data_IF_655341072861
#
_entry.id   IF_655341072861
#
_cell.length_a   1.000
_cell.length_b   1.000
_cell.length_c   1.000
_cell.angle_alpha   90.00
_cell.angle_beta   90.00
_cell.angle_gamma   90.00
#
_symmetry.space_group_name_H-M   'P 1'
#
loop_
_entity.id
_entity.type
_entity.pdbx_description
1 polymer ?
#
# COMPACT_ATOMS: atom_id res chain seq x y z
N UNK A 1 3.04 -16.03 -6.68
CA UNK A 1 1.47 -15.96 -6.73
C UNK A 1 1.12 -14.45 -5.66
N UNK A 2 1.10 -15.17 -4.66
CA UNK A 2 0.93 -13.06 -3.31
C UNK A 2 1.05 -12.35 -4.10
N UNK A 3 2.41 -11.70 -4.37
CA UNK A 3 2.75 -10.38 -5.36
C UNK A 3 1.26 -10.03 -6.01
N UNK A 4 0.92 -10.68 -6.86
CA UNK A 4 0.45 -10.50 -8.11
C UNK A 4 -0.89 -10.20 -7.89
N UNK A 5 -1.42 -10.87 -6.90
CA UNK A 5 -3.04 -10.79 -5.73
C UNK A 5 -3.04 -9.03 -5.22
N UNK A 6 -1.81 -9.06 -4.68
CA UNK A 6 -1.81 -7.48 -4.09
C UNK A 6 -1.42 -6.65 -4.87
N UNK A 7 -0.88 -6.67 -6.03
CA UNK A 7 -0.33 -6.02 -6.88
C UNK A 7 -1.37 -5.48 -7.44
N UNK A 8 -2.18 -6.49 -7.99
CA UNK A 8 -4.01 -6.52 -8.45
C UNK A 8 -4.83 -5.79 -7.65
N UNK A 9 -4.96 -5.98 -6.42
CA UNK A 9 -5.77 -4.84 -5.55
C UNK A 9 -5.22 -3.48 -5.05
N UNK A 10 -3.93 -3.65 -4.90
CA UNK A 10 -3.37 -2.07 -4.96
C UNK A 10 -3.51 -0.90 -5.63
N UNK A 11 -3.56 -1.56 -7.03
CA UNK A 11 -3.86 -0.99 -8.56
C UNK A 11 -5.01 -0.45 -8.48
N UNK A 12 -6.07 -1.40 -8.19
CA UNK A 12 -7.28 -0.79 -8.03
C UNK A 12 -7.79 0.33 -6.93
N UNK A 13 -7.23 -0.11 -6.10
CA UNK A 13 -7.58 1.25 -4.83
C UNK A 13 -6.67 2.46 -5.42
N UNK A 14 -5.24 2.56 -5.58
CA UNK A 14 -4.65 4.01 -6.54
C UNK A 14 -4.71 4.08 -7.66
N UNK A 15 -6.01 4.30 -8.34
CA UNK A 15 -5.94 4.53 -9.82
C UNK A 15 -5.29 5.93 -10.22
N UNK A 16 -4.57 6.30 -11.64
CA UNK A 16 -3.89 7.25 -12.01
C UNK A 16 -5.11 8.45 -12.38
N UNK A 17 -4.55 9.50 -12.20
CA UNK A 17 -5.44 10.77 -12.26
C UNK A 17 -4.71 11.61 -13.28
N UNK A 18 -5.41 12.99 -13.39
CA UNK A 18 -4.60 13.46 -14.50
C UNK A 18 -3.75 14.41 -13.77
N UNK A 19 -3.76 14.32 -12.19
CA UNK A 19 -2.65 15.12 -12.02
C UNK A 19 -1.75 14.69 -11.47
N UNK A 20 -1.57 13.02 -10.53
CA UNK A 20 -1.17 12.70 -10.16
C UNK A 20 -1.36 10.89 -10.41
N UNK A 21 0.46 10.23 -10.78
CA UNK A 21 0.16 9.08 -11.28
C UNK A 21 0.03 7.86 -10.19
N UNK A 22 -1.28 7.22 -10.62
CA UNK A 22 -1.54 6.07 -9.79
C UNK A 22 -0.66 4.28 -9.79
N UNK A 23 -0.72 3.49 -9.15
CA UNK A 23 0.00 2.36 -9.08
C UNK A 23 -0.53 1.37 -10.68
N UNK A 24 -1.45 1.75 -11.52
CA UNK A 24 -1.61 1.66 -13.07
C UNK A 24 -0.09 1.70 -13.56
N UNK A 25 0.66 2.91 -13.35
CA UNK A 25 1.82 3.30 -14.33
C UNK A 25 2.60 3.00 -13.59
N UNK A 26 2.72 2.66 -12.03
CA UNK A 26 3.88 2.46 -11.40
C UNK A 26 4.48 1.10 -11.03
N UNK A 27 5.24 0.41 -11.45
CA UNK A 27 5.39 -1.09 -11.39
C UNK A 27 5.47 -1.67 -9.45
N UNK A 28 4.33 -1.77 -8.76
CA UNK A 28 4.68 -1.92 -7.11
C UNK A 28 5.45 -3.35 -6.82
N UNK A 29 5.62 -4.25 -7.92
CA UNK A 29 6.02 -5.49 -7.68
C UNK A 29 7.00 -5.34 -6.94
N UNK A 30 8.14 -4.94 -7.53
CA UNK A 30 9.80 -4.99 -6.74
C UNK A 30 9.36 -4.71 -5.31
N UNK A 31 8.68 -3.44 -4.91
CA UNK A 31 8.45 -3.44 -3.46
C UNK A 31 7.45 -4.29 -2.69
N UNK A 32 6.19 -4.38 -3.38
CA UNK A 32 5.25 -5.70 -2.78
C UNK A 32 6.46 -6.80 -2.00
N UNK A 33 7.34 -7.61 -3.55
CA UNK A 33 7.91 -8.40 -3.18
C UNK A 33 8.78 -8.44 -2.22
N UNK A 34 9.23 -6.94 -1.63
CA UNK A 34 10.03 -6.70 -0.87
C UNK A 34 9.58 -7.06 0.36
N UNK A 35 8.80 -6.14 0.63
CA UNK A 35 7.56 -6.12 1.53
C UNK A 35 7.31 -7.61 2.10
N UNK A 36 6.73 -8.45 1.88
CA UNK A 36 6.28 -9.65 1.62
C UNK A 36 7.67 -10.71 2.63
N UNK A 37 8.81 -10.16 1.73
CA UNK A 37 9.96 -11.28 2.03
C UNK A 37 10.18 -10.63 3.49
N UNK A 38 10.49 -9.06 3.84
CA UNK A 38 10.57 -8.53 5.18
C UNK A 38 9.71 -8.66 6.37
N UNK A 39 8.13 -8.82 5.89
CA UNK A 39 7.23 -8.39 6.62
C UNK A 39 7.45 -9.32 8.02
N UNK A 40 6.82 -8.63 9.61
CA UNK A 40 6.25 -9.86 10.35
C UNK A 40 5.58 -10.88 9.93
N UNK A 41 5.28 -11.43 10.27
CA UNK A 41 3.67 -12.37 9.99
C UNK A 41 2.76 -11.91 10.11
N UNK A 42 2.34 -10.83 10.97
CA UNK A 42 1.26 -10.22 11.32
C UNK A 42 0.60 -8.94 10.02
N UNK A 43 1.89 -8.73 9.47
CA UNK A 43 1.57 -7.11 8.29
C UNK A 43 1.82 -8.58 6.82
N UNK A 44 2.60 -9.84 6.75
CA UNK A 44 2.08 -10.41 5.95
C UNK A 44 1.15 -11.28 5.84
N UNK A 45 0.67 -11.66 7.23
CA UNK A 45 -1.48 -12.00 7.06
C UNK A 45 -2.22 -11.09 6.82
N UNK A 46 -2.06 -9.84 7.22
CA UNK A 46 -3.29 -8.75 7.02
C UNK A 46 -2.98 -8.44 5.57
N UNK A 47 -1.72 -8.62 5.14
CA UNK A 47 -1.66 -7.96 3.32
C UNK A 47 -1.92 -8.86 2.76
N UNK A 48 -1.96 -10.73 2.79
CA UNK A 48 -2.21 -11.73 1.78
C UNK A 48 -3.44 -11.91 2.30
N UNK A 49 -4.28 -12.06 3.21
CA UNK A 49 -5.26 -12.03 3.69
C UNK A 49 -6.47 -10.74 2.93
N UNK A 50 -5.71 -9.54 2.82
CA UNK A 50 -6.65 -8.32 2.24
C UNK A 50 -6.62 -8.57 1.03
N UNK A 51 -5.18 -9.28 0.13
CA UNK A 51 -5.35 -9.47 -1.03
C UNK A 51 -6.57 -10.69 -1.74
N UNK A 52 -6.54 -11.52 -0.72
CA UNK A 52 -7.52 -12.44 -0.95
C UNK A 52 -9.06 -12.33 -0.63
N UNK A 53 -8.99 -11.50 0.38
CA UNK A 53 -10.70 -10.50 0.46
C UNK A 53 -10.94 -9.58 -0.54
N UNK A 54 -9.72 -9.17 -1.52
CA UNK A 54 -10.27 -8.01 -3.09
C UNK A 54 -10.96 -9.11 -3.86
N UNK A 55 -10.17 -10.41 -3.63
CA UNK A 55 -10.30 -11.30 -4.94
C UNK A 55 -12.09 -12.15 -4.67
N UNK A 56 -12.38 -12.64 -3.23
CA UNK A 56 -13.75 -13.11 -3.02
C UNK A 56 -14.71 -12.09 -2.53
N UNK A 57 -15.04 -11.18 -2.25
CA UNK A 57 -15.82 -10.44 -1.86
C UNK A 57 -16.63 -9.10 -2.91
N UNK A 58 -16.20 -9.57 -4.24
CA UNK A 58 -16.99 -8.94 -5.51
C UNK A 58 -18.69 -9.52 -5.60
N UNK A 59 -18.60 -10.71 -4.54
CA UNK A 59 -19.97 -11.16 -4.65
C UNK A 59 -20.87 -10.59 -3.03
N UNK A 60 -20.15 -9.92 -2.09
CA UNK A 60 -20.79 -9.47 -1.42
C UNK A 60 -20.67 -7.74 -1.15
N UNK A 61 -20.22 -6.94 -2.55
CA UNK A 61 -20.32 -5.63 -2.49
C UNK A 61 -21.39 -5.52 -3.92
N UNK A 62 -20.50 -5.61 -4.90
CA UNK A 62 -21.64 -5.73 -6.09
C UNK A 62 -22.00 -6.68 -6.52
N UNK A 63 -22.34 -7.45 -5.94
CA UNK A 63 -23.02 -9.49 -6.07
C UNK A 63 -22.93 -9.48 -7.18
N UNK A 64 -21.50 -9.98 -7.75
CA UNK A 64 -20.62 -10.26 -8.90
C UNK A 64 -20.38 -11.69 -8.27
N UNK A 65 -20.57 -12.68 -8.59
CA UNK A 65 -20.08 -14.60 -8.27
C UNK A 65 -18.69 -14.95 -8.96
N UNK A 66 -17.74 -13.85 -9.38
CA UNK A 66 -16.34 -13.94 -10.37
C UNK A 66 -15.32 -13.49 -9.41
N UNK A 67 -14.19 -13.77 -9.39
CA UNK A 67 -13.05 -12.84 -8.93
C UNK A 67 -12.61 -11.96 -9.27
N UNK A 68 -12.62 -10.56 -8.51
CA UNK A 68 -11.90 -9.34 -8.67
C UNK A 68 -11.29 -9.02 -10.21
N UNK A 69 -10.16 -10.27 -9.81
CA UNK A 69 -9.47 -10.37 -11.19
C UNK A 69 -10.06 -10.34 -12.55
N UNK A 70 -11.69 -11.22 -12.45
CA UNK A 70 -12.17 -11.10 -14.00
C UNK A 70 -12.99 -9.39 -14.04
N UNK A 71 -13.48 -9.22 -13.33
CA UNK A 71 -14.46 -8.08 -13.44
C UNK A 71 -13.61 -6.96 -14.44
N UNK A 72 -14.72 -6.06 -15.29
CA UNK A 72 -14.41 -5.54 -16.15
C UNK A 72 -14.06 -4.03 -15.55
N UNK A 73 -13.24 -3.08 -15.71
CA UNK A 73 -12.59 -2.22 -15.16
C UNK A 73 -13.63 -1.11 -14.68
N UNK A 74 -14.58 -0.63 -14.84
CA UNK A 74 -16.10 -0.04 -14.36
C UNK A 74 -16.85 -0.83 -13.24
N UNK A 75 -16.54 -2.12 -13.23
CA UNK A 75 -17.19 -3.50 -12.11
C UNK A 75 -16.11 -3.19 -10.73
N UNK A 76 -15.26 -2.99 -11.12
CA UNK A 76 -13.56 -3.02 -10.43
C UNK A 76 -13.81 -1.71 -9.33
N UNK A 77 -13.93 -0.84 -10.43
CA UNK A 77 -13.79 0.46 -9.42
C UNK A 77 -14.86 0.57 -8.30
N UNK A 78 -16.19 0.18 -9.04
CA UNK A 78 -17.48 -0.15 -7.69
C UNK A 78 -17.32 -0.78 -7.03
N UNK A 79 -16.33 -1.85 -7.27
CA UNK A 79 -15.94 -3.18 -5.64
C UNK A 79 -15.26 -1.92 -4.79
N UNK A 80 -13.90 -1.58 -5.40
CA UNK A 80 -13.16 -0.64 -4.60
C UNK A 80 -13.98 0.14 -3.78
N UNK A 81 -14.61 0.89 -4.45
CA UNK A 81 -15.29 1.77 -3.58
C UNK A 81 -16.84 1.15 -2.62
N UNK A 82 -17.09 0.33 -3.18
CA UNK A 82 -18.06 -0.30 -2.03
C UNK A 82 -17.10 -1.09 -1.01
N UNK A 83 -16.13 -1.15 -0.88
CA UNK A 83 -15.29 -2.15 -0.40
C UNK A 83 -14.26 -1.35 0.84
N UNK A 84 -14.57 0.24 0.59
CA UNK A 84 -14.31 1.15 1.53
C UNK A 84 -15.20 1.83 2.58
N UNK A 85 -16.47 1.45 2.07
CA UNK A 85 -17.57 2.02 2.65
C UNK A 85 -18.34 0.45 3.26
N UNK A 86 -17.95 -0.59 3.52
CA UNK A 86 -19.11 -2.04 3.48
C UNK A 86 -19.09 -1.92 4.64
N UNK A 87 -20.17 -2.27 4.99
CA UNK A 87 -20.82 -2.66 6.80
C UNK A 87 -20.36 -3.72 7.30
N UNK A 88 -20.08 -4.72 6.88
CA UNK A 88 -18.82 -5.86 7.04
C UNK A 88 -17.61 -5.59 7.72
N UNK A 89 -17.05 -5.31 8.66
CA UNK A 89 -16.05 -4.65 9.64
C UNK A 89 -15.15 -5.46 8.56
N UNK A 90 -14.65 -6.53 8.35
CA UNK A 90 -13.63 -7.48 7.61
C UNK A 90 -13.12 -6.38 6.32
N UNK A 91 -13.95 -6.59 5.79
CA UNK A 91 -14.34 -6.08 4.45
C UNK A 91 -13.58 -4.45 4.17
N UNK A 92 -13.99 -4.00 5.03
CA UNK A 92 -13.70 -2.56 5.44
C UNK A 92 -12.12 -2.80 5.80
N UNK A 93 -11.78 -3.48 6.38
CA UNK A 93 -10.35 -3.45 7.00
C UNK A 93 -9.53 -4.36 5.75
N UNK A 94 -10.29 -4.83 5.41
CA UNK A 94 -9.09 -5.33 4.54
C UNK A 94 -8.52 -4.40 2.91
N UNK A 95 -9.75 -3.46 2.93
CA UNK A 95 -9.22 -2.01 2.13
C UNK A 95 -8.27 -1.17 2.73
N UNK A 96 -8.29 -1.20 4.29
CA UNK A 96 -7.49 -0.15 4.77
C UNK A 96 -6.16 -0.75 4.42
N UNK A 97 -6.02 -2.20 4.87
CA UNK A 97 -4.98 -2.49 4.84
C UNK A 97 -4.29 -2.68 3.47
N UNK A 98 -5.42 -2.93 2.13
CA UNK A 98 -4.80 -2.33 0.73
C UNK A 98 -4.22 -1.38 0.58
N UNK A 99 -5.01 -0.55 1.33
CA UNK A 99 -4.62 0.77 1.16
C UNK A 99 -3.25 1.53 2.13
N UNK A 100 -3.31 1.00 2.90
CA UNK A 100 -1.93 1.08 3.98
C UNK A 100 -0.88 0.98 3.02
N UNK A 101 -0.77 -0.45 2.64
CA UNK A 101 0.62 -1.02 1.38
C UNK A 101 0.82 -0.41 0.46
N UNK A 102 -0.51 -0.23 -0.49
CA UNK A 102 -0.32 0.90 -1.50
C UNK A 102 0.23 1.77 -1.37
N UNK A 103 -0.44 2.63 -0.16
CA UNK A 103 0.11 4.09 -0.06
C UNK A 103 2.05 4.11 0.38
N UNK A 104 2.16 3.16 1.18
CA UNK A 104 3.73 3.63 1.73
C UNK A 104 4.29 3.19 0.11
N UNK A 105 4.06 2.42 -0.88
CA UNK A 105 4.88 2.50 -1.78
C UNK A 105 4.62 3.85 -2.72
N UNK A 106 3.47 4.15 -2.47
CA UNK A 106 2.68 5.32 -3.94
C UNK A 106 3.26 6.81 -3.12
N UNK A 107 2.78 6.96 -2.04
CA UNK A 107 3.56 8.35 -1.35
C UNK A 107 5.13 8.39 -1.22
N UNK A 108 5.80 6.99 -1.59
CA UNK A 108 7.19 7.32 -1.75
C UNK A 108 8.23 7.51 -3.35
N UNK A 109 6.84 6.69 -4.13
CA UNK A 109 7.48 6.94 -5.92
C UNK A 109 7.83 8.79 -6.61
N UNK A 110 9.25 8.57 -7.07
CA UNK A 110 9.56 10.42 -7.09
C UNK A 110 8.45 10.95 -7.57
N UNK A 111 7.65 10.57 -8.79
CA UNK A 111 6.70 10.75 -9.63
C UNK A 111 5.42 11.29 -9.39
N UNK A 112 4.95 10.48 -7.82
CA UNK A 112 3.64 10.91 -7.06
C UNK A 112 4.78 12.39 -6.55
N UNK A 113 5.72 12.02 -5.81
CA UNK A 113 5.94 13.29 -4.75
C UNK A 113 6.06 14.65 -5.48
N UNK A 114 7.09 14.51 -6.95
CA UNK A 114 7.49 15.46 -7.92
C UNK A 114 5.54 16.22 -8.31
N UNK A 115 4.65 15.80 -8.99
CA UNK A 115 3.47 15.61 -9.12
C UNK A 115 2.68 16.77 -7.65
N UNK A 116 2.91 16.16 -6.74
CA UNK A 116 2.21 16.67 -5.40
C UNK A 116 3.48 17.87 -4.85
N UNK A 117 4.35 18.38 -5.57
CA UNK A 117 5.28 19.40 -5.26
C UNK A 117 5.53 19.24 -4.04
N UNK A 118 5.86 17.75 -3.83
CA UNK A 118 6.88 17.34 -2.39
C UNK A 118 8.09 17.10 -2.62
N UNK A 119 9.10 18.05 -1.46
CA UNK A 119 10.28 17.02 -1.84
C UNK A 119 10.40 15.67 -1.80
N UNK A 120 11.80 15.15 -2.43
CA UNK A 120 11.92 13.76 -2.92
C UNK A 120 12.36 12.98 -1.64
N UNK A 121 12.32 12.14 -1.31
CA UNK A 121 13.21 11.42 -0.23
C UNK A 121 14.41 11.19 -0.61
N UNK A 122 15.31 11.43 0.41
CA UNK A 122 17.15 11.32 -0.08
C UNK A 122 17.13 9.93 -0.15
N UNK A 123 18.71 9.74 -0.30
CA UNK A 123 19.09 8.15 -0.19
C UNK A 123 18.42 7.59 0.90
N UNK A 124 18.03 6.05 0.85
CA UNK A 124 17.81 5.91 1.76
C UNK A 124 19.17 5.62 2.67
N UNK A 125 19.38 5.85 3.91
CA UNK A 125 20.72 5.28 4.93
C UNK A 125 20.76 3.94 4.67
N UNK A 126 19.75 3.03 4.33
CA UNK A 126 19.85 1.40 4.68
C UNK A 126 20.17 1.26 5.98
N UNK A 127 18.86 1.16 6.73
CA UNK A 127 18.87 0.05 7.95
C UNK A 127 19.90 0.08 9.05
N UNK A 128 20.10 1.74 9.13
CA UNK A 128 21.17 1.38 10.87
C UNK A 128 20.94 0.46 11.53
N UNK A 129 21.31 -0.80 12.07
CA UNK A 129 20.83 -1.63 13.24
C UNK A 129 21.47 -0.84 14.33
N UNK A 130 20.83 -0.70 15.35
CA UNK A 130 20.57 -0.02 16.37
C UNK A 130 22.20 1.00 17.20
N UNK A 131 23.40 -0.29 16.71
CA UNK A 131 24.46 -0.01 17.13
C UNK A 131 25.32 1.37 16.75
N UNK A 132 24.50 1.71 15.27
CA UNK A 132 25.50 2.83 14.75
C UNK A 132 25.33 3.92 15.21
N UNK A 133 23.83 4.17 15.50
CA UNK A 133 22.87 5.16 15.83
C UNK A 133 23.18 5.57 17.76
N UNK A 134 23.36 4.28 18.11
CA UNK A 134 23.24 4.71 19.98
C UNK A 134 24.89 5.35 20.13
N UNK A 135 25.96 5.20 18.81
CA UNK A 135 27.62 5.95 19.13
C UNK A 135 26.88 7.51 18.26
N UNK A 136 26.11 7.46 17.77
CA UNK A 136 26.18 9.10 16.90
C UNK A 136 24.90 10.26 17.59
N UNK A 137 24.96 10.62 18.65
CA UNK A 137 23.77 11.37 19.03
C UNK A 137 23.36 12.65 18.14
N UNK A 138 22.11 11.88 17.42
CA UNK A 138 21.15 12.56 16.73
C UNK A 138 20.63 13.34 16.59
N UNK A 139 19.85 13.61 18.35
CA UNK A 139 19.57 14.56 18.47
C UNK A 139 20.09 15.58 19.68
N UNK A 140 20.48 16.84 19.14
CA UNK A 140 21.04 17.92 19.42
C UNK A 140 20.30 17.59 21.35
N UNK A 141 21.83 17.41 22.11
CA UNK A 141 21.28 18.07 23.60
C UNK A 141 21.36 19.18 23.61
N UNK A 142 19.85 19.87 24.52
CA UNK A 142 20.12 20.82 24.44
C UNK A 142 20.68 21.27 25.51
N UNK A 143 21.65 21.94 25.27
CA UNK A 143 22.81 22.50 26.19
C UNK A 143 21.59 23.61 27.28
N UNK A 144 21.24 23.22 28.20
CA UNK A 144 21.00 23.71 29.28
C UNK A 144 22.37 24.01 29.81
N UNK A 145 22.69 25.84 29.47
CA UNK A 145 23.63 26.06 30.35
C UNK A 145 23.36 27.27 31.12
N UNK A 146 23.48 28.37 31.93
CA UNK A 146 23.94 27.60 33.13
C UNK A 146 23.03 27.51 34.24
#
# INVERSE_FOLDING_TARGET
MWVALLHDAVRAAFPSTARVPGLDRLDSRPFLRQLLRQAPWTLWFGAVGSAIAWQVTPVLTIGWPVPAAMLPAAARDRHANAMSGHGLYLVRMAMVMIKTVGGLYWGAAPEVRTALGLPLYGTDPATVRDEELAGRAIWPQSQGTP
#
